data_IF_333358088795
#
_entry.id   IF_333358088795
#
_cell.length_a   1.000
_cell.length_b   1.000
_cell.length_c   1.000
_cell.angle_alpha   90.00
_cell.angle_beta   90.00
_cell.angle_gamma   90.00
#
_symmetry.space_group_name_H-M   'P 1'
#
loop_
_entity.id
_entity.type
_entity.pdbx_description
1 polymer ?
#
# COMPACT_ATOMS: atom_id res chain seq x y z
N UNK A 1 26.56 -8.40 17.18
CA UNK A 1 26.98 -7.48 16.38
C UNK A 1 27.15 -6.47 16.52
N UNK A 2 27.60 -5.32 15.95
CA UNK A 2 27.84 -3.99 15.96
C UNK A 2 26.36 -3.47 15.69
N UNK A 3 25.82 -2.36 16.43
CA UNK A 3 24.54 -1.15 16.26
C UNK A 3 25.03 -0.86 15.26
N UNK A 4 25.78 -0.47 14.84
CA UNK A 4 25.98 0.78 13.77
C UNK A 4 26.23 0.15 12.29
N UNK A 5 26.69 -1.10 12.15
CA UNK A 5 26.49 -1.98 11.26
C UNK A 5 25.74 -2.90 10.56
N UNK A 6 24.18 -2.89 11.94
CA UNK A 6 22.98 -3.33 11.09
C UNK A 6 22.58 -2.26 10.82
N UNK A 7 22.45 -1.13 11.11
CA UNK A 7 22.00 0.32 10.95
C UNK A 7 22.19 0.83 9.48
N UNK A 8 23.65 0.41 8.66
CA UNK A 8 23.64 0.71 7.41
C UNK A 8 23.53 -0.34 6.61
N UNK A 9 23.01 -1.97 7.06
CA UNK A 9 22.47 -2.49 6.38
C UNK A 9 21.28 -2.59 6.12
N UNK A 10 20.44 -2.11 6.89
CA UNK A 10 19.04 -1.48 7.03
C UNK A 10 18.92 -0.31 5.61
N UNK A 11 19.74 0.66 5.79
CA UNK A 11 19.58 1.73 4.71
C UNK A 11 20.19 0.93 2.93
N UNK A 12 20.98 0.58 3.24
CA UNK A 12 21.41 -0.54 1.87
C UNK A 12 19.95 -0.90 1.38
N UNK A 13 19.65 -2.18 2.10
CA UNK A 13 18.26 -3.09 1.92
C UNK A 13 17.00 -2.27 1.77
N UNK A 14 16.59 -0.97 1.98
CA UNK A 14 15.64 0.30 1.90
C UNK A 14 16.21 0.92 0.18
N UNK A 15 17.40 0.74 0.46
CA UNK A 15 17.48 1.52 -0.91
C UNK A 15 17.73 0.38 -2.53
N UNK A 16 18.14 -0.70 -2.49
CA UNK A 16 17.58 -1.87 -3.28
C UNK A 16 15.86 -2.06 -3.41
N UNK A 17 14.89 -1.89 -2.58
CA UNK A 17 13.87 -1.73 -2.68
C UNK A 17 13.29 -0.39 -3.19
N UNK A 18 13.72 1.02 -3.21
CA UNK A 18 13.48 2.07 -3.39
C UNK A 18 14.04 1.86 -4.93
N UNK A 19 15.03 1.30 -5.11
CA UNK A 19 16.13 1.55 -7.18
C UNK A 19 14.73 0.20 -7.76
N UNK A 20 14.41 -1.10 -6.63
CA UNK A 20 13.48 -1.88 -7.59
C UNK A 20 12.04 -1.30 -7.96
N UNK A 21 11.28 -0.54 -7.04
CA UNK A 21 10.04 0.06 -7.26
C UNK A 21 10.34 1.18 -8.55
N UNK A 22 11.47 2.18 -8.40
CA UNK A 22 11.87 2.60 -9.62
C UNK A 22 11.76 2.47 -10.76
N UNK A 23 12.75 1.01 -10.91
CA UNK A 23 12.72 0.07 -11.94
C UNK A 23 11.13 -0.44 -12.92
N UNK A 24 10.64 -0.57 -12.02
CA UNK A 24 9.15 -1.47 -12.02
C UNK A 24 8.18 -0.13 -12.20
N UNK A 25 8.07 0.68 -11.90
CA UNK A 25 7.45 1.99 -12.49
C UNK A 25 8.08 2.70 -13.89
N UNK A 26 9.05 2.47 -14.25
CA UNK A 26 9.73 2.80 -15.87
C UNK A 26 9.17 1.42 -16.87
N UNK A 27 9.07 0.37 -15.98
CA UNK A 27 8.27 -0.85 -17.02
C UNK A 27 6.55 -0.34 -17.29
N UNK A 28 6.38 0.21 -16.54
CA UNK A 28 4.89 0.48 -16.65
C UNK A 28 3.81 -0.49 -15.69
N UNK A 29 4.74 -1.30 -15.33
CA UNK A 29 3.90 -2.67 -14.31
C UNK A 29 3.78 -1.88 -12.49
N UNK A 30 4.78 -1.30 -12.17
CA UNK A 30 4.60 -1.16 -10.39
C UNK A 30 5.17 -2.27 -9.58
N UNK A 31 5.54 -1.71 -8.82
CA UNK A 31 6.27 -2.91 -8.05
C UNK A 31 5.71 -4.05 -7.07
N UNK A 32 4.34 -3.39 -6.77
CA UNK A 32 4.07 -4.70 -6.31
C UNK A 32 3.65 -5.28 -7.51
N UNK A 33 2.80 -5.10 -8.31
CA UNK A 33 2.28 -5.89 -9.58
C UNK A 33 3.41 -6.64 -10.27
N UNK A 34 4.73 -6.22 -10.42
CA UNK A 34 5.71 -6.97 -10.42
C UNK A 34 5.94 -7.83 -9.15
N UNK A 35 6.36 -7.99 -8.64
CA UNK A 35 6.87 -8.58 -7.24
C UNK A 35 5.44 -9.87 -6.96
N UNK A 36 4.38 -9.27 -7.34
CA UNK A 36 3.34 -10.67 -6.75
C UNK A 36 3.51 -11.55 -8.24
N UNK A 37 3.53 -11.07 -9.49
CA UNK A 37 3.89 -11.97 -11.02
C UNK A 37 5.21 -12.46 -10.57
N UNK A 38 6.52 -12.35 -10.11
CA UNK A 38 7.75 -12.79 -9.96
C UNK A 38 8.22 -13.49 -11.32
N UNK A 39 8.04 -12.10 -12.44
CA UNK A 39 8.51 -12.08 -13.85
C UNK A 39 10.10 -12.05 -14.06
N UNK A 40 10.64 -11.56 -12.62
CA UNK A 40 12.13 -11.74 -13.07
C UNK A 40 13.10 -12.20 -12.00
N UNK A 41 14.30 -12.20 -11.88
CA UNK A 41 15.63 -12.60 -11.16
C UNK A 41 15.84 -11.81 -10.48
N UNK A 42 15.48 -10.15 -10.50
CA UNK A 42 15.60 -9.42 -9.45
C UNK A 42 14.32 -9.50 -8.41
N UNK A 43 13.71 -10.23 -8.46
CA UNK A 43 12.75 -10.50 -7.70
C UNK A 43 12.69 -11.72 -6.38
N UNK A 44 14.01 -12.26 -6.65
CA UNK A 44 14.23 -13.24 -5.74
C UNK A 44 15.37 -12.51 -4.77
N UNK A 45 15.96 -11.37 -5.40
CA UNK A 45 16.51 -10.69 -4.48
C UNK A 45 16.24 -10.00 -3.67
N UNK A 46 15.04 -8.84 -4.59
CA UNK A 46 14.55 -8.26 -3.75
C UNK A 46 13.63 -8.99 -2.18
N UNK A 47 13.41 -10.16 -2.37
CA UNK A 47 12.79 -11.07 -1.47
C UNK A 47 13.69 -11.19 -0.17
N UNK A 48 14.88 -11.59 -0.67
CA UNK A 48 16.07 -11.71 0.24
C UNK A 48 16.21 -10.54 1.30
N UNK A 49 15.99 -9.18 0.64
CA UNK A 49 16.56 -7.82 1.39
C UNK A 49 15.03 -7.51 2.45
N UNK A 50 14.03 -7.97 1.23
CA UNK A 50 12.43 -7.88 2.03
C UNK A 50 12.78 -8.68 3.70
N UNK A 51 13.16 -10.02 3.94
CA UNK A 51 13.12 -10.88 4.70
C UNK A 51 14.23 -10.24 6.17
N UNK A 52 15.24 -9.98 5.40
CA UNK A 52 15.78 -9.54 6.11
C UNK A 52 15.62 -7.92 6.63
N UNK A 53 15.15 -7.00 6.10
CA UNK A 53 14.09 -5.81 6.72
C UNK A 53 13.07 -6.34 7.70
N UNK A 54 12.34 -7.36 7.38
CA UNK A 54 11.04 -8.01 8.34
C UNK A 54 11.50 -8.23 9.90
N UNK A 55 12.89 -9.50 9.53
CA UNK A 55 13.11 -9.96 10.75
C UNK A 55 13.64 -8.84 11.41
N UNK A 56 14.41 -7.64 10.96
CA UNK A 56 14.87 -6.72 11.69
C UNK A 56 13.83 -6.08 12.39
N UNK A 57 12.66 -5.36 11.81
CA UNK A 57 11.73 -4.39 11.93
C UNK A 57 10.95 -5.39 13.40
N UNK A 58 10.52 -6.59 13.17
CA UNK A 58 10.30 -7.46 14.39
C UNK A 58 11.09 -7.64 15.55
N UNK A 59 12.04 -7.75 15.46
CA UNK A 59 13.02 -7.82 16.87
C UNK A 59 12.62 -7.04 17.16
N UNK A 60 13.30 -5.26 16.13
CA UNK A 60 12.92 -3.76 17.20
C UNK A 60 11.53 -3.58 18.11
N UNK A 61 10.58 -4.06 17.07
CA UNK A 61 9.37 -3.83 17.96
C UNK A 61 8.90 -5.03 18.81
N UNK A 62 9.15 -5.65 19.06
CA UNK A 62 9.59 -6.66 20.36
C UNK A 62 10.11 -6.13 21.60
N UNK A 63 11.29 -5.85 21.06
CA UNK A 63 11.96 -4.77 21.77
C UNK A 63 11.44 -4.07 22.51
N UNK A 64 10.86 -2.76 21.68
CA UNK A 64 9.55 -1.50 21.97
C UNK A 64 8.92 -1.87 23.00
N UNK A 65 8.15 -2.84 22.50
CA UNK A 65 6.76 -3.34 23.24
C UNK A 65 7.44 -4.52 24.75
N UNK A 66 8.32 -4.54 24.84
CA UNK A 66 9.36 -4.87 26.17
C UNK A 66 9.78 -4.12 27.29
N UNK A 67 10.24 -3.36 26.38
CA UNK A 67 10.84 -2.26 27.10
C UNK A 67 10.32 -0.69 27.18
N UNK A 68 9.73 -0.23 27.45
CA UNK A 68 8.75 1.19 26.66
C UNK A 68 10.06 2.15 26.72
N UNK A 69 10.42 2.64 25.94
CA UNK A 69 11.33 3.06 25.76
C UNK A 69 11.81 4.82 26.60
N UNK A 70 13.01 4.80 26.98
CA UNK A 70 13.41 6.08 28.39
C UNK A 70 14.00 6.91 27.23
N UNK A 71 14.10 6.80 26.09
CA UNK A 71 14.86 7.44 24.78
C UNK A 71 14.06 8.57 24.82
N UNK A 72 15.28 10.15 24.75
CA UNK A 72 14.98 11.20 24.04
C UNK A 72 13.80 11.61 22.83
N UNK A 73 13.03 12.48 23.35
CA UNK A 73 12.07 12.88 21.99
C UNK A 73 12.78 12.37 20.49
N UNK A 74 13.73 13.17 19.95
CA UNK A 74 14.30 12.91 18.99
C UNK A 74 14.83 11.67 18.17
N UNK A 75 14.63 10.78 19.06
CA UNK A 75 15.71 9.21 19.28
C UNK A 75 14.10 8.50 18.65
N UNK A 76 12.87 8.78 19.36
CA UNK A 76 11.75 8.24 19.24
C UNK A 76 11.36 8.68 17.98
N UNK A 77 11.59 9.82 17.76
CA UNK A 77 10.27 10.22 16.27
C UNK A 77 11.74 9.77 14.87
N UNK A 78 12.77 9.96 15.00
CA UNK A 78 13.79 9.13 13.95
C UNK A 78 13.37 7.66 13.88
N UNK A 79 12.99 6.84 14.69
CA UNK A 79 12.93 5.44 14.72
C UNK A 79 11.62 5.23 14.26
N UNK A 80 10.59 6.22 14.81
CA UNK A 80 8.98 5.97 14.30
C UNK A 80 8.76 6.55 12.64
N UNK A 81 9.91 7.31 11.92
CA UNK A 81 10.14 7.91 10.97
C UNK A 81 10.16 6.18 9.53
N UNK A 82 11.68 6.25 10.67
CA UNK A 82 12.28 4.92 9.84
C UNK A 82 11.04 3.55 9.43
N UNK A 83 10.33 3.63 10.82
CA UNK A 83 9.73 2.11 10.89
C UNK A 83 7.95 2.47 9.95
N UNK A 84 7.74 3.81 10.03
CA UNK A 84 6.45 3.84 8.97
C UNK A 84 7.25 3.99 7.43
N UNK A 85 7.89 4.42 7.31
CA UNK A 85 8.97 4.40 5.90
C UNK A 85 9.27 2.83 5.35
N UNK A 86 9.41 2.02 6.49
CA UNK A 86 9.91 0.75 6.20
C UNK A 86 8.58 0.10 6.00
N UNK A 87 7.18 -0.10 7.25
CA UNK A 87 5.66 -0.22 6.62
C UNK A 87 5.35 0.29 5.44
N UNK A 88 5.14 1.43 5.11
CA UNK A 88 4.65 1.56 3.84
C UNK A 88 5.06 1.12 2.17
N UNK A 89 6.82 0.71 2.41
CA UNK A 89 7.73 0.06 1.58
C UNK A 89 7.60 -1.08 1.41
N UNK A 90 7.63 -1.90 2.47
CA UNK A 90 7.66 -3.75 2.97
C UNK A 90 6.06 -4.07 2.80
N UNK A 91 5.03 -3.55 3.54
CA UNK A 91 3.90 -4.48 3.68
C UNK A 91 3.43 -4.61 2.16
N UNK A 92 3.38 -3.74 1.32
CA UNK A 92 2.76 -3.87 0.34
C UNK A 92 3.57 -5.44 -0.29
N UNK A 93 4.67 -5.60 -0.31
CA UNK A 93 5.37 -6.62 -0.88
C UNK A 93 4.70 -8.12 -0.04
N UNK A 94 4.51 -8.04 1.41
CA UNK A 94 4.06 -8.76 1.86
C UNK A 94 2.15 -8.91 1.17
N UNK A 95 1.54 -8.02 1.00
CA UNK A 95 0.30 -8.39 0.44
C UNK A 95 0.12 -9.08 -0.83
N UNK A 96 1.22 -8.47 -1.51
CA UNK A 96 1.28 -9.22 -2.88
C UNK A 96 1.91 -10.69 -2.63
N UNK A 97 2.49 -11.03 -1.82
CA UNK A 97 2.90 -12.61 -1.51
C UNK A 97 1.78 -13.09 -1.22
N UNK A 98 1.09 -12.62 0.03
CA UNK A 98 -0.31 -12.99 0.24
C UNK A 98 -1.22 -13.19 -0.74
N UNK A 99 -2.17 -12.32 -1.17
CA UNK A 99 -2.96 -12.47 -2.27
C UNK A 99 -2.29 -13.68 -3.73
N UNK A 100 -1.08 -14.37 -3.65
CA UNK A 100 -0.37 -15.15 -4.64
C UNK A 100 -1.63 -16.10 -4.54
N UNK A 101 -1.82 -16.26 -3.26
CA UNK A 101 -2.53 -17.55 -3.38
C UNK A 101 -4.18 -17.18 -3.45
N UNK A 102 -5.04 -17.72 -4.01
CA UNK A 102 -6.33 -17.44 -4.24
C UNK A 102 -7.02 -17.94 -3.30
N UNK A 103 -6.85 -18.79 -2.89
CA UNK A 103 -7.25 -18.83 -1.33
C UNK A 103 -7.36 -17.71 0.00
N UNK A 104 -6.60 -17.27 -0.19
CA UNK A 104 -6.27 -15.60 1.14
C UNK A 104 -7.25 -14.95 0.49
N UNK A 105 -7.61 -14.66 1.66
CA UNK A 105 -8.41 -13.19 2.15
C UNK A 105 -8.73 -12.36 3.46
N UNK A 106 -8.83 -11.19 3.34
CA UNK A 106 -9.25 -10.23 4.27
C UNK A 106 -8.01 -10.18 4.80
N UNK A 107 -6.88 -9.95 4.54
CA UNK A 107 -5.71 -9.59 4.86
C UNK A 107 -5.25 -8.78 5.90
N UNK A 108 -6.08 -8.00 5.92
CA UNK A 108 -6.01 -6.50 7.22
C UNK A 108 -6.45 -7.47 8.17
N UNK A 109 -7.39 -8.17 8.22
CA UNK A 109 -7.98 -9.14 9.34
C UNK A 109 -7.42 -10.29 9.66
N UNK A 110 -6.78 -11.16 8.88
CA UNK A 110 -6.12 -12.74 9.16
C UNK A 110 -4.41 -12.53 8.51
N UNK A 111 -4.21 -11.78 7.63
CA UNK A 111 -2.80 -11.84 7.72
C UNK A 111 -1.64 -10.90 7.83
N UNK A 112 -2.19 -9.65 8.27
CA UNK A 112 -1.49 -8.48 8.67
C UNK A 112 -0.92 -8.78 9.96
N UNK A 113 0.44 -9.05 9.95
CA UNK A 113 1.57 -9.27 10.69
C UNK A 113 1.02 -7.55 11.92
N UNK A 114 1.17 -8.50 13.16
CA UNK A 114 1.22 -7.60 14.59
C UNK A 114 2.48 -6.77 14.53
N UNK A 115 3.91 -6.59 13.69
CA UNK A 115 4.14 -5.59 14.51
C UNK A 115 4.55 -4.27 13.21
N UNK A 116 3.75 -4.17 11.40
CA UNK A 116 2.88 -3.34 11.09
C UNK A 116 1.69 -2.70 11.95
N UNK A 117 0.80 -3.33 12.19
CA UNK A 117 0.02 -3.01 13.37
C UNK A 117 0.32 -2.24 14.11
N UNK A 118 1.31 -2.62 15.10
CA UNK A 118 2.40 -1.27 16.48
C UNK A 118 3.11 -0.48 15.57
N UNK A 119 3.60 -0.55 14.38
CA UNK A 119 4.92 0.65 13.96
C UNK A 119 3.41 1.65 13.15
N UNK A 120 2.50 1.36 12.88
CA UNK A 120 1.51 2.20 12.44
C UNK A 120 0.90 3.10 13.48
N UNK A 121 0.41 2.38 14.79
CA UNK A 121 -0.44 2.50 15.71
C UNK A 121 0.34 3.90 16.43
N UNK A 122 1.73 3.41 16.80
CA UNK A 122 3.42 4.37 17.46
C UNK A 122 2.80 5.75 16.61
N UNK A 123 2.69 5.32 15.10
CA UNK A 123 3.12 6.39 14.16
C UNK A 123 1.98 7.42 13.81
N UNK A 124 0.65 6.83 14.24
CA UNK A 124 -0.25 7.82 14.21
C UNK A 124 -0.43 8.76 15.88
N UNK A 125 -0.23 7.81 17.16
CA UNK A 125 -0.39 8.83 18.21
C UNK A 125 1.03 9.39 18.30
N UNK A 126 2.47 9.67 17.57
CA UNK A 126 3.12 10.31 17.58
C UNK A 126 2.90 11.83 16.07
N UNK A 127 2.05 11.48 15.24
CA UNK A 127 1.95 12.50 14.47
C UNK A 127 0.92 13.45 14.17
N UNK A 128 -0.47 12.42 15.23
CA UNK A 128 -1.55 13.87 15.62
C UNK A 128 -1.10 14.66 16.86
N UNK A 129 0.16 14.11 17.49
CA UNK A 129 0.83 15.16 18.34
C UNK A 129 1.72 16.43 18.02
N UNK A 130 2.29 16.64 16.66
CA UNK A 130 3.37 17.15 16.41
C UNK A 130 3.48 17.63 15.00
N UNK A 131 2.80 17.10 13.50
CA UNK A 131 3.10 17.44 12.25
C UNK A 131 1.97 17.30 11.12
N UNK A 132 1.11 18.38 11.52
CA UNK A 132 0.58 18.17 9.79
C UNK A 132 0.93 18.90 8.63
N UNK A 133 0.86 18.11 7.48
CA UNK A 133 1.91 18.48 6.53
C UNK A 133 0.34 19.15 5.36
N UNK A 134 0.55 20.46 5.32
CA UNK A 134 -0.16 20.70 4.32
C UNK A 134 -0.27 19.98 3.03
N UNK A 135 -1.66 20.28 1.60
CA UNK A 135 -2.43 19.21 1.49
C UNK A 135 -1.07 20.32 -0.27
N UNK A 136 -0.49 21.12 -0.72
CA UNK A 136 0.55 21.61 -1.53
C UNK A 136 1.40 20.42 -0.99
N UNK A 137 2.33 20.28 -0.22
CA UNK A 137 3.54 20.25 -0.09
C UNK A 137 3.03 18.36 0.31
N UNK A 138 1.72 17.45 -0.31
CA UNK A 138 1.70 16.56 -0.28
C UNK A 138 1.72 16.18 -1.45
N UNK A 139 0.88 16.86 -2.49
CA UNK A 139 0.53 17.12 -4.22
C UNK A 139 1.92 16.88 -4.60
N UNK A 140 2.92 17.99 -4.13
CA UNK A 140 4.37 18.11 -4.76
C UNK A 140 5.34 16.73 -4.57
N UNK A 141 4.82 16.20 -3.44
CA UNK A 141 5.83 14.65 -3.50
C UNK A 141 5.23 13.73 -3.39
N UNK A 142 3.80 13.34 -4.33
CA UNK A 142 3.26 12.50 -4.63
C UNK A 142 4.19 11.43 -5.21
N UNK A 143 4.94 11.51 -6.15
CA UNK A 143 5.95 10.67 -6.77
C UNK A 143 6.98 10.47 -6.12
N UNK A 144 7.49 11.14 -4.77
CA UNK A 144 8.62 10.89 -4.05
C UNK A 144 8.47 10.34 -2.59
N UNK A 145 6.71 9.96 -2.67
CA UNK A 145 6.15 9.48 -1.23
C UNK A 145 5.54 8.33 -1.26
N UNK A 146 6.06 7.26 -0.39
CA UNK A 146 4.66 6.23 -0.41
C UNK A 146 3.54 6.58 0.30
N UNK A 147 2.41 5.43 -0.54
CA UNK A 147 1.50 5.24 -0.50
C UNK A 147 0.69 5.68 1.17
N UNK A 148 0.48 6.80 1.95
CA UNK A 148 0.31 6.64 3.12
C UNK A 148 -0.61 5.46 4.09
N UNK A 149 -1.28 4.66 3.14
CA UNK A 149 -1.97 3.82 4.09
C UNK A 149 -1.35 2.19 3.11
N UNK A 150 -0.75 1.62 3.78
CA UNK A 150 0.16 0.39 3.17
C UNK A 150 -0.69 -0.61 3.18
N UNK A 151 -1.67 -0.28 4.00
CA UNK A 151 -2.86 -1.98 2.80
C UNK A 151 -3.65 -1.37 1.99
N UNK A 152 -3.68 -0.51 1.28
CA UNK A 152 -4.14 -0.21 0.03
C UNK A 152 -4.68 -0.83 -0.78
N UNK A 153 -3.06 -1.82 -1.48
CA UNK A 153 -3.54 -3.27 -2.11
C UNK A 153 -4.07 -3.99 -1.76
N UNK A 154 -4.45 -4.31 -0.29
CA UNK A 154 -5.09 -5.04 -0.08
C UNK A 154 -6.64 -5.09 -0.07
N UNK A 155 -6.94 -4.01 0.22
CA UNK A 155 -8.38 -3.27 -0.57
C UNK A 155 -8.48 -3.49 -1.82
N UNK A 156 -7.95 -3.00 -2.76
CA UNK A 156 -7.35 -3.56 -4.05
C UNK A 156 -8.22 -5.25 -4.58
N UNK A 157 -7.56 -5.77 -3.48
CA UNK A 157 -7.34 -7.46 -3.71
C UNK A 157 -8.68 -7.63 -3.76
N UNK A 158 -9.54 -7.12 -2.53
CA UNK A 158 -10.44 -7.38 -2.21
C UNK A 158 -12.27 -7.11 -2.89
N UNK A 159 -11.76 -5.87 -3.42
CA UNK A 159 -13.06 -5.24 -4.24
C UNK A 159 -12.64 -6.23 -5.86
N UNK A 160 -11.09 -6.44 -6.11
CA UNK A 160 -11.27 -7.48 -7.36
C UNK A 160 -11.98 -8.62 -7.19
N UNK A 161 -12.04 -9.05 -6.18
CA UNK A 161 -12.66 -10.25 -5.16
C UNK A 161 -14.19 -10.08 -5.80
N UNK A 162 -14.74 -8.77 -5.08
CA UNK A 162 -16.03 -8.52 -4.89
C UNK A 162 -16.28 -8.77 -6.41
N UNK A 163 -15.54 -7.73 -7.20
CA UNK A 163 -16.57 -8.10 -9.01
C UNK A 163 -16.64 -9.23 -9.73
N UNK A 164 -15.54 -10.32 -9.23
CA UNK A 164 -15.86 -11.56 -9.27
C UNK A 164 -16.91 -11.94 -8.93
N UNK A 165 -17.15 -12.00 -7.70
CA UNK A 165 -18.81 -12.39 -7.34
C UNK A 165 -19.93 -12.04 -7.88
N UNK A 166 -19.89 -10.53 -8.02
CA UNK A 166 -20.97 -9.66 -9.03
C UNK A 166 -21.24 -10.92 -10.11
N UNK A 167 -20.28 -10.80 -11.14
CA UNK A 167 -20.11 -11.62 -12.35
C UNK A 167 -20.69 -12.83 -12.07
N UNK A 168 -20.03 -13.60 -10.86
CA UNK A 168 -20.50 -14.71 -10.75
C UNK A 168 -21.90 -15.21 -10.56
N UNK A 169 -22.60 -14.37 -9.95
CA UNK A 169 -23.30 -14.82 -8.94
C UNK A 169 -24.43 -13.54 -9.38
N UNK A 170 -24.27 -12.74 -9.96
CA UNK A 170 -25.43 -11.83 -10.31
C UNK A 170 -25.97 -10.89 -9.71
N UNK A 171 -27.17 -9.98 -10.05
CA UNK A 171 -27.68 -8.77 -9.14
C UNK A 171 -28.96 -9.71 -8.20
N UNK A 172 -28.77 -11.15 -7.59
CA UNK A 172 -29.72 -11.13 -6.64
C UNK A 172 -28.86 -11.85 -5.21
N UNK A 173 -27.54 -12.08 -5.02
CA UNK A 173 -26.43 -12.50 -3.91
C UNK A 173 -25.91 -11.48 -3.56
N UNK A 174 -25.66 -10.36 -4.41
CA UNK A 174 -24.27 -10.20 -4.39
C UNK A 174 -24.36 -8.48 -3.21
N UNK A 175 -25.34 -8.07 -2.36
CA UNK A 175 -25.61 -6.82 -1.96
C UNK A 175 -24.60 -6.60 -1.04
N UNK A 176 -23.84 -7.73 -0.37
CA UNK A 176 -22.89 -7.11 0.69
C UNK A 176 -21.51 -6.77 -0.57
N UNK A 177 -21.16 -7.34 -1.38
CA UNK A 177 -20.32 -7.33 -2.39
C UNK A 177 -20.15 -5.87 -2.93
N UNK A 178 -21.64 -5.51 -3.39
CA UNK A 178 -22.20 -4.08 -4.23
C UNK A 178 -21.49 -3.06 -2.54
N UNK A 179 -21.69 -3.61 -2.06
CA UNK A 179 -21.76 -2.55 -0.84
C UNK A 179 -20.33 -2.40 -0.60
N UNK A 180 -19.38 -3.04 -0.64
CA UNK A 180 -17.79 -3.28 -0.44
C UNK A 180 -16.99 -2.27 -1.77
N UNK A 181 -17.59 -2.48 -2.78
CA UNK A 181 -17.15 -1.56 -4.06
C UNK A 181 -17.57 -0.22 -4.00
N UNK A 182 -18.83 -0.30 -3.39
CA UNK A 182 -19.47 0.94 -3.14
C UNK A 182 -18.61 2.24 -1.86
N UNK A 183 -17.86 1.40 -1.00
CA UNK A 183 -17.10 1.52 0.20
C UNK A 183 -16.02 1.89 -0.40
N UNK A 184 -15.33 1.03 -1.22
CA UNK A 184 -13.90 0.89 -1.84
C UNK A 184 -13.74 2.10 -2.66
N UNK A 185 -14.84 2.63 -3.68
CA UNK A 185 -14.68 3.72 -4.22
C UNK A 185 -14.68 4.98 -3.40
N UNK A 186 -15.42 4.94 -2.65
CA UNK A 186 -15.40 5.97 -1.66
C UNK A 186 -13.85 6.18 -0.99
N UNK A 187 -13.64 5.01 -0.70
CA UNK A 187 -11.81 5.68 -0.07
C UNK A 187 -10.59 5.59 -1.20
N UNK A 188 -10.79 5.16 -2.09
CA UNK A 188 -10.22 5.64 -3.64
C UNK A 188 -10.10 6.82 -3.67
N UNK A 189 -11.27 7.51 -3.46
CA UNK A 189 -11.50 9.10 -4.11
C UNK A 189 -10.88 9.63 -3.35
N UNK A 190 -10.57 9.54 -1.53
CA UNK A 190 -10.23 10.08 -0.57
C UNK A 190 -9.02 10.25 -0.52
N UNK A 191 -8.39 9.42 -0.99
CA UNK A 191 -7.02 9.30 -1.30
C UNK A 191 -6.60 9.67 -2.42
N UNK A 192 -7.39 9.89 -3.25
CA UNK A 192 -6.63 10.69 -4.22
C UNK A 192 -6.75 11.95 -3.90
N UNK A 193 -7.98 12.45 -3.87
CA UNK A 193 -8.00 13.97 -3.37
C UNK A 193 -7.20 14.39 -2.33
N UNK A 194 -6.77 13.81 -1.35
CA UNK A 194 -5.73 14.07 -0.43
C UNK A 194 -4.16 13.76 -0.45
N UNK A 195 -3.75 13.36 -1.93
CA UNK A 195 -2.44 13.22 -2.08
C UNK A 195 -2.35 12.09 -1.57
N UNK A 196 -2.89 10.65 -1.01
CA UNK A 196 -2.31 10.02 -0.23
C UNK A 196 -1.84 8.80 -0.84
N UNK A 197 -1.96 8.44 -2.09
CA UNK A 197 -1.60 7.31 -2.74
C UNK A 197 -0.39 7.71 -4.21
N UNK A 198 0.85 6.96 -4.42
CA UNK A 198 1.19 6.87 -5.28
C UNK A 198 0.67 6.85 -6.71
N UNK A 199 1.27 7.90 -7.50
CA UNK A 199 1.10 7.88 -8.63
C UNK A 199 0.86 6.40 -9.66
N UNK A 200 1.80 4.83 -9.27
CA UNK A 200 1.58 4.01 -9.94
C UNK A 200 0.54 3.51 -9.65
N UNK A 201 -0.32 3.47 -9.16
CA UNK A 201 -1.49 2.79 -8.97
C UNK A 201 -2.26 2.74 -10.33
N UNK A 202 -2.06 4.26 -11.06
CA UNK A 202 -2.86 4.50 -12.67
C UNK A 202 -1.80 3.58 -13.36
N UNK A 203 -0.68 2.99 -13.19
CA UNK A 203 0.06 2.60 -14.47
C UNK A 203 -0.85 1.27 -15.22
N UNK A 204 -0.63 1.16 -16.41
CA UNK A 204 -1.38 0.05 -17.34
C UNK A 204 -1.98 -1.46 -16.58
N UNK A 205 -0.96 -1.43 -16.04
CA UNK A 205 -0.58 -2.97 -16.01
C UNK A 205 -0.57 -3.00 -14.16
N UNK A 206 -1.50 -2.14 -13.50
CA UNK A 206 -1.36 -2.04 -12.18
C UNK A 206 -2.43 -2.81 -11.77
N UNK A 207 -2.94 -3.79 -10.68
CA UNK A 207 -3.95 -4.63 -10.02
C UNK A 207 -4.82 -3.36 -10.05
N UNK A 208 -4.91 -2.20 -9.66
CA UNK A 208 -5.92 -0.79 -9.27
C UNK A 208 -6.17 -0.87 -11.01
N UNK A 209 -5.61 -0.87 -11.94
CA UNK A 209 -6.76 -0.47 -13.27
C UNK A 209 -6.95 -1.62 -13.88
N UNK A 210 -6.36 -2.67 -13.52
CA UNK A 210 -7.07 -4.13 -13.74
C UNK A 210 -8.26 -4.15 -12.93
N UNK A 211 -8.53 -4.06 -11.30
CA UNK A 211 -9.61 -3.74 -10.78
C UNK A 211 -10.80 -2.90 -11.42
N UNK A 212 -10.29 -1.40 -12.25
CA UNK A 212 -10.89 -0.17 -12.80
C UNK A 212 -11.78 -1.21 -14.04
N UNK A 213 -11.14 -2.02 -14.91
CA UNK A 213 -11.50 -2.36 -16.36
C UNK A 213 -12.83 -3.38 -16.11
N UNK A 214 -12.21 -4.48 -14.83
CA UNK A 214 -13.15 -5.39 -14.00
C UNK A 214 -14.63 -5.00 -13.02
N UNK A 215 -14.42 -3.92 -13.03
CA UNK A 215 -15.51 -2.73 -12.62
C UNK A 215 -16.69 -1.70 -13.72
N UNK A 216 -15.97 -1.38 -14.68
CA UNK A 216 -16.71 -1.14 -15.40
C UNK A 216 -17.70 -1.50 -15.87
N UNK A 217 -17.62 -2.76 -16.36
CA UNK A 217 -18.34 -4.24 -16.74
C UNK A 217 -19.37 -4.34 -16.11
N UNK A 218 -19.37 -4.21 -14.72
CA UNK A 218 -20.62 -3.96 -13.73
C UNK A 218 -20.93 -2.80 -13.14
N UNK A 219 -20.42 -1.63 -13.42
CA UNK A 219 -21.16 -0.24 -12.90
C UNK A 219 -22.10 -0.03 -12.95
N UNK A 220 -23.10 -0.48 -13.25
CA UNK A 220 -24.59 0.01 -13.88
C UNK A 220 -25.03 -1.45 -13.08
N UNK A 221 -24.47 -2.39 -12.91
CA UNK A 221 -25.05 -3.49 -11.56
C UNK A 221 -25.03 -3.30 -10.30
N UNK A 222 -23.89 -2.48 -9.83
CA UNK A 222 -23.83 -1.90 -8.39
C UNK A 222 -24.54 -0.51 -8.60
N UNK A 223 -24.67 0.18 -9.61
CA UNK A 223 -25.46 1.26 -9.28
C UNK A 223 -24.83 2.52 -9.09
N UNK A 224 -23.54 2.54 -9.30
CA UNK A 224 -22.54 3.74 -9.02
C UNK A 224 -21.92 4.02 -10.54
N UNK A 225 -22.86 4.38 -11.32
CA UNK A 225 -22.13 5.10 -12.39
C UNK A 225 -21.77 6.81 -12.51
N UNK A 226 -22.45 7.46 -11.71
CA UNK A 226 -22.41 8.57 -11.50
C UNK A 226 -21.40 8.94 -9.86
N UNK A 227 -20.70 7.83 -9.90
CA UNK A 227 -20.03 7.71 -8.20
C UNK A 227 -18.75 9.32 -8.55
N UNK A 228 -18.15 9.83 -7.68
CA UNK A 228 -16.72 10.97 -7.66
C UNK A 228 -15.54 9.95 -8.54
N UNK A 229 -15.52 8.92 -7.82
CA UNK A 229 -14.52 8.65 -8.87
C UNK A 229 -14.79 7.55 -9.99
N UNK A 230 -15.77 7.22 -10.49
CA UNK A 230 -16.26 7.16 -11.82
C UNK A 230 -15.92 8.23 -12.28
N UNK A 231 -16.49 9.01 -12.50
CA UNK A 231 -16.58 10.34 -13.08
C UNK A 231 -14.81 10.66 -13.28
N UNK A 232 -14.27 10.65 -12.23
CA UNK A 232 -12.52 11.00 -12.14
C UNK A 232 -11.59 10.40 -13.03
N UNK A 233 -12.00 9.02 -12.97
CA UNK A 233 -11.97 8.27 -13.98
C UNK A 233 -12.38 7.63 -15.63
N UNK A 234 -13.43 8.31 -15.97
CA UNK A 234 -13.76 8.35 -17.29
C UNK A 234 -13.13 9.60 -17.95
N UNK A 235 -12.88 10.63 -17.00
CA UNK A 235 -12.64 11.89 -17.70
C UNK A 235 -11.08 11.90 -17.68
N UNK A 236 -10.12 11.14 -17.21
CA UNK A 236 -9.01 11.00 -17.84
C UNK A 236 -7.89 11.76 -16.65
N UNK A 237 -8.69 12.32 -15.62
CA UNK A 237 -7.64 13.21 -14.41
C UNK A 237 -6.63 13.00 -13.81
N UNK A 238 -6.69 11.36 -13.69
CA UNK A 238 -5.75 9.94 -13.13
C UNK A 238 -4.49 10.37 -14.25
N UNK A 239 -4.69 11.08 -15.54
CA UNK A 239 -3.27 10.83 -16.38
C UNK A 239 -2.33 12.30 -15.62
N UNK A 240 -2.97 13.73 -14.87
CA UNK A 240 -2.45 14.44 -14.89
C UNK A 240 -2.14 14.08 -12.98
N UNK A 241 -2.51 13.08 -12.29
CA UNK A 241 -2.35 12.97 -10.82
C UNK A 241 -0.92 13.06 -10.41
N UNK A 242 -0.85 14.09 -9.76
CA UNK A 242 0.37 14.49 -8.71
C UNK A 242 1.43 15.43 -9.61
N UNK A 243 1.04 15.91 -11.35
CA UNK A 243 1.51 16.64 -11.78
C UNK A 243 1.73 17.90 -11.35
N UNK A 244 2.59 18.77 -11.32
CA UNK A 244 3.15 20.26 -10.67
C UNK A 244 1.90 20.81 -11.31
#
# INVERSE_FOLDING_TARGET
>A
MDPSRKLNDIKIKMAFLEWYKKDCKNKGVGYYDSYKNQRATSDMDIAKHKKYLTNYWKEMVEEAESHPQKEGAYVRMTWLYAGNTYRKMVEPLDIAEYYRKTENRDYVKQGRSKHYVLLEKWWKEDCESHHPMDLLSKKRNVDGNFTEDSCFWAHVEEARFSCGLIKDFGRFESSEAKNRLVEFQRYVMEQIENYAVDSEIFLRESSFMVWWKEFQEIVAIVGSGSSSLVEYMKSGMYLSYGSP
#
